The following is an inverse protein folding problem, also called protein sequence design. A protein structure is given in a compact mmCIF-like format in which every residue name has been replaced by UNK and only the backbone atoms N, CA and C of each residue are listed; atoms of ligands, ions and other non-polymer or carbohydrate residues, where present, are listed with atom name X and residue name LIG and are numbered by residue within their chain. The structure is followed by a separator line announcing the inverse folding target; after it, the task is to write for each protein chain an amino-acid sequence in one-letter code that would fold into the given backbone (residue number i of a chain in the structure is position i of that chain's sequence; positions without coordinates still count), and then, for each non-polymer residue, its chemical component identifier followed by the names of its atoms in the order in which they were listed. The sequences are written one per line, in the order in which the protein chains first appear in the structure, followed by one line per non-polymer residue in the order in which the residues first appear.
data_IF_658514503009
#
_entry.id   IF_658514503009
#
_cell.length_a   1.000
_cell.length_b   1.000
_cell.length_c   1.000
_cell.angle_alpha   90.00
_cell.angle_beta   90.00
_cell.angle_gamma   90.00
#
_symmetry.space_group_name_H-M   'P 1'
#
loop_
_entity.id
_entity.type
_entity.pdbx_description
1 polymer ?
#
# COMPACT_ATOMS: atom_id res chain seq x y z
N UNK A 1 17.32 -10.03 -14.74
CA UNK A 1 16.95 -9.31 -13.32
C UNK A 1 15.80 -7.95 -13.32
N UNK A 2 14.99 -7.97 -12.74
CA UNK A 2 14.13 -6.81 -13.09
C UNK A 2 14.93 -5.42 -12.71
N UNK A 3 14.91 -4.42 -13.12
CA UNK A 3 15.25 -3.38 -12.78
C UNK A 3 14.18 -2.83 -11.56
N UNK A 4 14.92 -2.99 -10.10
CA UNK A 4 14.25 -2.02 -9.19
C UNK A 4 14.21 -0.45 -9.04
N UNK A 5 13.23 -0.25 -9.18
CA UNK A 5 13.81 1.93 -9.28
C UNK A 5 12.06 2.28 -8.41
N UNK A 6 12.20 3.37 -7.54
CA UNK A 6 11.63 3.79 -6.85
C UNK A 6 11.53 5.30 -6.79
N UNK A 7 9.62 5.85 -6.96
CA UNK A 7 9.57 6.88 -7.34
C UNK A 7 9.54 7.45 -5.36
N UNK A 8 10.65 8.96 -5.43
CA UNK A 8 10.66 9.36 -3.75
C UNK A 8 10.03 10.70 -4.19
N UNK A 9 8.99 10.98 -3.58
CA UNK A 9 8.49 12.69 -3.30
C UNK A 9 9.36 13.87 -3.15
N UNK A 10 9.18 14.60 -3.39
CA UNK A 10 10.15 15.81 -2.86
C UNK A 10 11.50 15.40 -2.99
N UNK A 11 11.92 14.79 -4.01
CA UNK A 11 13.68 14.72 -3.68
C UNK A 11 14.53 14.94 -5.00
N UNK A 12 15.29 14.81 -4.73
CA UNK A 12 16.68 15.58 -5.77
C UNK A 12 16.55 15.18 -7.34
N UNK A 13 16.38 14.13 -7.67
CA UNK A 13 16.08 14.00 -9.30
C UNK A 13 14.71 14.21 -9.65
N UNK A 14 14.96 15.55 -10.56
CA UNK A 14 13.89 16.38 -11.27
C UNK A 14 14.83 16.52 -12.57
N UNK A 15 13.07 16.20 -13.60
CA UNK A 15 13.51 16.48 -14.93
C UNK A 15 12.52 17.19 -15.49
N UNK A 16 13.31 18.27 -16.30
CA UNK A 16 12.33 18.73 -17.00
C UNK A 16 11.75 18.45 -18.21
N UNK A 17 10.59 18.37 -18.19
CA UNK A 17 10.12 17.69 -18.88
C UNK A 17 9.26 19.12 -20.21
N UNK A 18 9.41 18.82 -21.75
CA UNK A 18 8.14 19.72 -22.44
C UNK A 18 7.27 18.90 -22.61
N UNK A 19 6.07 20.04 -22.43
CA UNK A 19 4.56 19.35 -23.08
C UNK A 19 4.37 19.92 -23.45
N UNK A 20 3.67 18.94 -24.68
CA UNK A 20 2.87 19.82 -25.97
C UNK A 20 1.71 20.36 -25.60
N UNK A 21 1.05 21.89 -26.16
CA UNK A 21 -0.28 21.95 -25.55
C UNK A 21 -1.58 21.27 -26.46
N UNK A 22 -2.30 20.74 -25.40
CA UNK A 22 -3.55 19.75 -25.96
C UNK A 22 -4.90 20.05 -25.36
N UNK A 23 -5.74 19.56 -25.81
CA UNK A 23 -7.07 20.18 -24.89
C UNK A 23 -6.95 19.51 -23.71
N UNK A 24 -7.52 20.24 -22.92
CA UNK A 24 -7.36 20.39 -21.12
C UNK A 24 -6.09 20.35 -20.52
N UNK A 25 -4.59 20.93 -20.97
CA UNK A 25 -3.71 20.88 -20.56
C UNK A 25 -3.19 22.01 -21.28
N UNK A 26 -2.42 23.06 -20.18
CA UNK A 26 -1.28 23.74 -20.82
C UNK A 26 -0.57 23.31 -20.95
N UNK A 27 0.29 23.49 -22.28
CA UNK A 27 1.47 22.83 -22.11
C UNK A 27 3.05 24.39 -21.94
N UNK A 28 3.96 23.63 -21.83
CA UNK A 28 5.09 24.27 -20.93
C UNK A 28 6.42 23.03 -20.67
N UNK A 29 7.09 23.79 -19.23
CA UNK A 29 8.15 22.96 -18.63
C UNK A 29 7.37 22.23 -17.47
N UNK A 30 7.57 21.43 -17.61
CA UNK A 30 6.86 20.59 -16.41
C UNK A 30 7.88 19.66 -15.75
N UNK A 31 8.06 20.17 -14.59
CA UNK A 31 9.00 20.05 -13.38
C UNK A 31 8.67 18.44 -12.89
N UNK A 32 8.95 17.33 -13.33
CA UNK A 32 8.58 15.50 -12.31
C UNK A 32 9.32 15.16 -12.10
N UNK A 33 9.34 14.53 -10.75
CA UNK A 33 9.95 13.58 -10.44
C UNK A 33 10.47 12.18 -11.13
N UNK A 34 11.70 11.82 -10.84
CA UNK A 34 12.64 10.71 -12.06
C UNK A 34 12.63 9.12 -10.37
N UNK A 35 12.26 8.58 -11.39
CA UNK A 35 12.72 7.33 -10.21
C UNK A 35 14.59 6.83 -10.35
N UNK A 36 14.53 6.27 -8.69
CA UNK A 36 16.07 6.05 -8.63
C UNK A 36 16.12 4.37 -8.69
N UNK A 37 17.33 4.27 -8.90
CA UNK A 37 17.69 2.56 -8.75
C UNK A 37 17.81 2.16 -7.16
N UNK A 38 17.20 0.92 -6.33
CA UNK A 38 17.07 0.89 -5.22
C UNK A 38 18.02 0.95 -4.49
N UNK A 39 19.30 0.69 -4.89
CA UNK A 39 20.44 0.35 -4.39
C UNK A 39 21.00 1.72 -3.62
N UNK A 40 20.58 2.94 -4.62
CA UNK A 40 20.73 3.99 -3.97
C UNK A 40 20.14 5.03 -2.97
N UNK A 41 19.28 4.20 -2.60
CA UNK A 41 18.19 5.01 -1.26
C UNK A 41 17.99 3.91 -0.06
N UNK A 42 18.50 4.40 1.02
CA UNK A 42 18.23 3.32 2.49
C UNK A 42 17.17 4.18 3.34
N UNK A 43 16.64 3.22 3.87
CA UNK A 43 15.44 3.91 5.02
C UNK A 43 16.14 4.48 6.17
N UNK A 44 15.15 5.33 6.68
CA UNK A 44 15.86 5.78 7.52
C UNK A 44 15.05 5.18 9.04
N UNK A 45 15.48 5.66 10.58
CA UNK A 45 15.03 5.27 11.66
C UNK A 45 14.06 6.28 11.90
N UNK A 46 12.44 6.07 12.61
CA UNK A 46 11.94 6.85 12.60
C UNK A 46 12.16 7.62 13.95
N UNK A 47 12.63 7.27 14.67
CA UNK A 47 13.80 7.87 16.12
C UNK A 47 14.87 8.77 15.70
N UNK A 48 15.94 8.21 15.21
CA UNK A 48 17.04 8.83 15.05
C UNK A 48 17.29 9.64 13.70
N UNK A 49 16.09 9.18 12.72
CA UNK A 49 16.43 9.58 11.51
C UNK A 49 17.98 9.20 10.52
N UNK A 50 18.55 8.51 11.49
CA UNK A 50 20.07 7.96 10.72
C UNK A 50 19.33 6.82 9.65
N UNK A 51 20.53 6.71 8.76
CA UNK A 51 20.60 5.51 8.20
C UNK A 51 20.59 4.01 8.61
N UNK A 52 19.66 3.06 8.28
CA UNK A 52 19.75 1.71 9.13
C UNK A 52 19.47 0.98 8.03
N UNK A 53 19.22 -0.36 8.57
CA UNK A 53 19.37 -1.93 7.78
C UNK A 53 18.01 -2.11 8.15
N UNK A 54 16.82 -2.81 7.06
CA UNK A 54 16.16 -3.74 7.93
C UNK A 54 15.79 -5.05 8.52
N UNK A 55 15.56 -5.43 9.45
CA UNK A 55 15.49 -6.56 10.34
C UNK A 55 14.28 -7.14 10.18
N UNK A 56 14.09 -8.30 10.59
CA UNK A 56 12.60 -9.03 10.50
C UNK A 56 12.71 -9.60 12.15
N UNK A 57 11.49 -9.63 12.92
CA UNK A 57 11.33 -10.23 14.18
C UNK A 57 10.18 -10.49 13.79
N UNK A 58 9.76 -11.53 14.38
CA UNK A 58 8.18 -11.50 15.36
C UNK A 58 7.92 -11.46 16.69
N UNK A 59 6.69 -10.71 16.74
CA UNK A 59 6.32 -10.64 18.44
C UNK A 59 5.70 -11.54 18.85
N UNK A 60 5.49 -11.68 20.10
CA UNK A 60 4.87 -12.99 20.63
C UNK A 60 3.43 -13.49 19.99
N UNK A 61 2.63 -12.00 19.50
CA UNK A 61 1.24 -12.49 18.96
C UNK A 61 1.84 -13.33 17.66
N UNK A 62 2.84 -13.36 17.88
CA UNK A 62 3.03 -14.07 15.63
C UNK A 62 2.99 -13.53 14.80
N UNK A 63 3.13 -11.73 15.19
CA UNK A 63 2.88 -11.04 14.23
C UNK A 63 4.30 -10.84 13.39
N UNK A 64 4.75 -10.79 12.28
CA UNK A 64 5.64 -10.35 11.79
C UNK A 64 6.05 -8.92 11.81
N UNK A 65 7.02 -8.35 11.93
CA UNK A 65 7.65 -6.88 12.53
C UNK A 65 8.75 -6.55 11.33
N UNK A 66 9.18 -5.41 11.29
CA UNK A 66 10.14 -4.98 10.62
C UNK A 66 11.14 -3.81 11.88
N UNK A 67 11.90 -4.20 11.84
CA UNK A 67 12.99 -3.55 12.98
C UNK A 67 14.13 -2.93 12.81
N UNK A 68 14.86 -1.86 12.97
CA UNK A 68 16.07 -1.43 12.47
C UNK A 68 17.15 -1.59 13.56
N UNK A 69 18.04 -2.56 12.05
CA UNK A 69 19.18 -2.75 12.40
C UNK A 69 20.43 -1.76 12.17
N UNK A 70 21.75 -1.20 12.80
CA UNK A 70 23.02 -0.90 12.70
C UNK A 70 23.40 -0.53 14.43
N UNK A 71 24.65 0.16 14.14
CA UNK A 71 25.74 0.85 15.25
C UNK A 71 24.70 1.92 16.27
N UNK A 72 24.36 2.64 14.91
CA UNK A 72 23.32 3.83 15.60
C UNK A 72 21.92 3.87 15.46
N UNK A 73 21.52 2.36 15.43
CA UNK A 73 19.76 2.26 15.14
C UNK A 73 19.33 2.07 16.16
N UNK A 74 18.22 2.79 16.72
CA UNK A 74 17.21 2.44 17.72
C UNK A 74 16.92 1.35 18.10
N UNK A 75 16.89 0.37 17.08
CA UNK A 75 16.13 -0.91 17.06
C UNK A 75 14.62 -1.24 17.06
N UNK A 76 14.01 0.01 16.48
CA UNK A 76 13.08 1.00 16.78
C UNK A 76 11.87 -0.64 15.75
N UNK A 77 11.18 -0.13 15.83
CA UNK A 77 9.98 -0.75 15.01
C UNK A 77 9.32 0.17 13.90
N UNK A 78 9.86 -0.37 12.18
CA UNK A 78 9.31 0.35 11.38
C UNK A 78 7.60 -0.12 11.00
N UNK A 79 6.70 0.79 11.30
CA UNK A 79 5.53 -0.08 11.34
C UNK A 79 5.42 0.01 9.48
N UNK A 80 3.83 -0.61 8.81
CA UNK A 80 3.59 -0.50 7.56
C UNK A 80 2.85 0.93 7.73
N UNK A 81 3.76 1.39 6.60
CA UNK A 81 2.78 2.91 5.97
C UNK A 81 1.33 2.58 5.67
N UNK A 82 0.37 3.28 6.28
CA UNK A 82 -1.33 3.28 6.37
C UNK A 82 -1.54 2.88 4.66
N UNK A 83 -1.28 3.64 3.65
CA UNK A 83 -1.52 3.49 2.52
C UNK A 83 -1.01 2.03 1.75
N UNK A 84 -0.74 1.67 2.32
CA UNK A 84 -0.20 -0.31 2.06
C UNK A 84 -1.66 -0.98 2.39
N UNK A 85 -2.17 -0.52 3.38
CA UNK A 85 -3.15 -0.84 4.01
C UNK A 85 -4.53 -0.67 2.86
N UNK A 86 -4.47 0.43 2.58
CA UNK A 86 -5.36 0.90 1.48
C UNK A 86 -5.44 0.16 0.30
N UNK A 87 -6.65 -0.05 -0.61
CA UNK A 87 -6.67 -0.21 -1.57
C UNK A 87 -6.15 1.01 -2.46
N UNK A 88 -5.81 1.19 -4.02
CA UNK A 88 -5.54 2.33 -4.31
C UNK A 88 -6.46 2.56 -5.72
N UNK A 89 -7.85 1.58 -5.39
CA UNK A 89 -9.22 2.04 -6.15
C UNK A 89 -9.70 1.35 -5.24
N UNK A 90 -10.73 2.56 -4.54
CA UNK A 90 -11.87 1.91 -3.27
C UNK A 90 -12.91 1.88 -4.61
N UNK A 91 -13.29 0.39 -3.39
CA UNK A 91 -14.77 -0.30 -4.02
C UNK A 91 -15.66 0.92 -3.59
N UNK A 92 -16.91 0.71 -4.57
CA UNK A 92 -17.90 1.41 -4.09
C UNK A 92 -18.67 0.66 -3.34
N UNK A 93 -19.22 1.21 -2.57
CA UNK A 93 -19.83 1.24 -0.94
C UNK A 93 -21.48 0.87 -1.39
N UNK A 94 -21.89 1.37 -2.52
CA UNK A 94 -23.21 1.22 -2.70
C UNK A 94 -23.59 -0.05 -3.32
N UNK A 95 -24.28 -0.81 -3.65
CA UNK A 95 -24.59 -1.96 -4.33
C UNK A 95 -24.99 -1.35 -5.47
N UNK A 96 -24.40 -2.26 -6.29
CA UNK A 96 -25.51 -2.00 -8.19
C UNK A 96 -26.86 -2.68 -7.86
N UNK A 97 -27.21 -2.53 -9.11
CA UNK A 97 -28.05 -3.32 -9.03
C UNK A 97 -28.41 -4.27 -9.50
N UNK A 98 -27.13 -5.24 -9.90
CA UNK A 98 -26.85 -6.29 -10.05
C UNK A 98 -26.47 -6.98 -8.77
N UNK A 99 -25.81 -6.47 -7.57
CA UNK A 99 -25.75 -6.83 -6.25
C UNK A 99 -26.54 -7.02 -5.40
N UNK A 100 -26.33 -8.15 -4.72
CA UNK A 100 -27.41 -8.92 -3.51
C UNK A 100 -27.17 -7.65 -2.53
N UNK A 101 -28.05 -7.02 -2.18
CA UNK A 101 -28.05 -7.20 -0.66
C UNK A 101 -27.46 -7.19 0.55
N UNK A 102 -27.11 -7.03 1.63
CA UNK A 102 -25.98 -7.69 2.44
C UNK A 102 -27.02 -8.62 3.22
N UNK A 103 -28.27 -7.77 3.90
CA UNK A 103 -29.37 -8.94 4.68
C UNK A 103 -29.34 -10.39 3.89
N UNK A 104 -30.35 -10.26 2.81
CA UNK A 104 -30.12 -11.55 2.08
C UNK A 104 -28.90 -12.33 2.19
N UNK A 105 -27.95 -11.83 1.70
CA UNK A 105 -26.19 -12.47 2.26
C UNK A 105 -26.26 -13.10 3.41
N UNK A 106 -26.52 -12.88 5.00
CA UNK A 106 -26.32 -12.83 6.13
C UNK A 106 -27.38 -13.85 6.26
N UNK A 107 -28.77 -13.83 5.81
CA UNK A 107 -29.47 -14.81 6.28
C UNK A 107 -28.99 -16.02 6.25
N UNK A 108 -28.95 -17.09 7.07
CA UNK A 108 -28.69 -18.00 7.10
C UNK A 108 -29.74 -19.51 6.94
N UNK A 109 -29.69 -19.31 5.59
CA UNK A 109 -30.76 -20.25 4.89
C UNK A 109 -30.71 -21.95 5.48
N UNK A 110 -29.69 -22.43 5.79
CA UNK A 110 -29.32 -24.11 6.78
C UNK A 110 -28.91 -23.76 8.40
N UNK A 111 -29.91 -24.80 8.24
CA UNK A 111 -29.70 -25.27 9.74
C UNK A 111 -29.29 -26.31 9.73
N UNK A 112 -27.56 -27.09 10.48
CA UNK A 112 -27.01 -28.12 10.00
C UNK A 112 -27.75 -29.19 10.95
N UNK A 113 -27.98 -28.98 11.92
CA UNK A 113 -28.89 -29.74 13.12
C UNK A 113 -30.37 -30.71 12.23
N UNK A 114 -31.12 -29.81 11.73
CA UNK A 114 -32.71 -30.00 11.49
C UNK A 114 -32.27 -30.66 9.79
N UNK A 115 -31.51 -30.73 9.42
CA UNK A 115 -30.63 -31.17 8.04
C UNK A 115 -32.22 -30.54 6.65
N UNK A 116 -32.91 -29.42 7.27
CA UNK A 116 -33.39 -28.16 6.48
C UNK A 116 -32.60 -27.24 5.65
N UNK A 117 -32.48 -27.35 4.46
CA UNK A 117 -32.51 -26.27 3.87
C UNK A 117 -33.48 -24.99 2.96
N UNK A 118 -33.83 -23.99 2.21
CA UNK A 118 -34.37 -23.66 1.51
C UNK A 118 -35.78 -24.59 1.65
N UNK A 119 -37.18 -24.59 1.36
CA UNK A 119 -37.84 -25.92 1.22
C UNK A 119 -38.41 -25.90 -0.25
N UNK A 120 -38.13 -24.47 -0.99
CA UNK A 120 -38.54 -24.69 -2.18
C UNK A 120 -37.49 -24.46 -3.29
N UNK A 121 -36.46 -25.38 -3.13
CA UNK A 121 -35.73 -25.21 -4.67
C UNK A 121 -35.96 -26.31 -5.29
#
# INVERSE_FOLDING_TARGET
MRICRILVQHLVVVIRKHINQGQGHEGGIVTIEAPIHASNVHVLDPVTRKTCKIGIKYLEDGTKVRVCRGLEASGSIIPRHENLRMRTTPRPTVAGPKDTPMDVVLEKTYDAKTGMGMPDL
#
